data_IF_890418601199
#
_entry.id   IF_890418601199
#
_cell.length_a   1.000
_cell.length_b   1.000
_cell.length_c   1.000
_cell.angle_alpha   90.00
_cell.angle_beta   90.00
_cell.angle_gamma   90.00
#
_symmetry.space_group_name_H-M   'P 1'
#
loop_
_entity.id
_entity.type
_entity.pdbx_description
1 polymer ?
#
# COMPACT_ATOMS: atom_id res chain seq x y z
N UNK A 1 19.31 0.45 0.07
CA UNK A 1 18.48 0.93 -1.30
C UNK A 1 17.29 0.55 -0.71
N UNK A 2 16.27 1.57 -1.68
CA UNK A 2 15.07 1.58 -1.55
C UNK A 2 14.29 0.75 -1.91
N UNK A 3 14.33 -0.82 -1.37
CA UNK A 3 13.31 -2.14 -1.49
C UNK A 3 12.14 -1.65 -2.28
N UNK A 4 11.57 -1.81 -3.09
CA UNK A 4 9.93 -1.32 -3.94
C UNK A 4 9.17 -2.28 -3.23
N UNK A 5 8.34 -2.30 -1.93
CA UNK A 5 7.13 -2.99 -1.41
C UNK A 5 6.09 -3.31 -2.19
N UNK A 6 6.24 -4.35 -3.04
CA UNK A 6 5.37 -5.04 -3.66
C UNK A 6 4.56 -5.57 -2.57
N UNK A 7 3.20 -4.42 -2.69
CA UNK A 7 1.61 -4.98 -1.62
C UNK A 7 1.37 -6.17 -1.70
N UNK A 8 1.48 -6.72 -3.17
CA UNK A 8 1.03 -7.44 -3.54
C UNK A 8 2.04 -9.05 -3.23
N UNK A 9 3.26 -8.68 -2.92
CA UNK A 9 3.92 -10.12 -1.98
C UNK A 9 4.15 -9.99 -0.84
N UNK A 10 3.33 -9.09 -0.22
CA UNK A 10 3.52 -8.41 1.33
C UNK A 10 1.81 -9.22 1.76
N UNK A 11 0.84 -9.19 1.06
CA UNK A 11 -0.37 -9.53 0.90
C UNK A 11 -0.20 -11.43 0.72
N UNK A 12 0.88 -11.78 0.29
CA UNK A 12 0.67 -12.93 -0.34
C UNK A 12 -0.35 -12.96 -1.08
N UNK A 13 -0.77 -11.95 -2.30
CA UNK A 13 -1.99 -12.04 -3.51
C UNK A 13 -1.03 -11.85 -4.52
N UNK A 14 -1.52 -12.71 -5.64
CA UNK A 14 -1.43 -12.22 -7.12
C UNK A 14 -1.83 -11.09 -7.80
N UNK A 15 -1.55 -10.75 -8.03
CA UNK A 15 -1.84 -9.23 -9.36
C UNK A 15 -3.07 -9.54 -9.70
N UNK A 16 -3.33 -10.78 -10.34
CA UNK A 16 -4.32 -11.12 -10.88
C UNK A 16 -6.29 -11.27 -10.01
N UNK A 17 -5.76 -11.76 -8.92
CA UNK A 17 -6.81 -12.15 -7.24
C UNK A 17 -7.18 -10.70 -7.17
N UNK A 18 -5.74 -9.88 -7.04
CA UNK A 18 -6.10 -8.33 -6.51
C UNK A 18 -6.76 -7.15 -7.06
N UNK A 19 -6.38 -7.73 -8.69
CA UNK A 19 -7.09 -7.09 -9.96
C UNK A 19 -8.81 -7.24 -9.84
N UNK A 20 -8.83 -8.94 -9.31
CA UNK A 20 -10.66 -9.01 -9.89
C UNK A 20 -11.05 -8.69 -8.46
N UNK A 21 -10.43 -8.52 -7.46
CA UNK A 21 -10.97 -7.43 -5.98
C UNK A 21 -11.10 -6.39 -6.80
N UNK A 22 -10.31 -5.62 -6.84
CA UNK A 22 -9.87 -3.76 -7.34
C UNK A 22 -11.21 -3.90 -8.30
N UNK A 23 -11.44 -4.91 -9.44
CA UNK A 23 -12.78 -4.92 -10.55
C UNK A 23 -14.21 -4.78 -9.58
N UNK A 24 -14.15 -5.49 -8.32
CA UNK A 24 -15.46 -5.85 -7.57
C UNK A 24 -15.65 -4.39 -6.51
N UNK A 25 -14.62 -4.41 -6.02
CA UNK A 25 -14.36 -3.37 -4.87
C UNK A 25 -13.86 -1.98 -5.18
N UNK A 26 -15.00 -1.01 -5.48
CA UNK A 26 -14.04 0.62 -5.83
C UNK A 26 -13.48 1.47 -4.69
N UNK A 27 -13.83 0.34 -3.13
CA UNK A 27 -12.99 1.02 -2.12
C UNK A 27 -11.66 0.58 -2.28
N UNK A 28 -11.38 -0.82 -2.77
CA UNK A 28 -10.32 -1.23 -2.60
C UNK A 28 -9.27 -0.79 -3.89
N UNK A 29 -9.87 0.04 -5.20
CA UNK A 29 -8.86 0.16 -5.84
C UNK A 29 -8.43 1.54 -5.62
N UNK A 30 -9.20 2.49 -5.35
CA UNK A 30 -8.84 3.64 -4.50
C UNK A 30 -7.91 3.49 -3.54
N UNK A 31 -7.84 2.65 -2.19
CA UNK A 31 -6.73 2.79 -1.03
C UNK A 31 -6.17 2.24 -2.25
N UNK A 32 -5.47 0.73 -2.87
CA UNK A 32 -4.50 0.82 -3.60
C UNK A 32 -3.98 1.61 -4.62
N UNK A 33 -4.55 2.82 -5.31
CA UNK A 33 -4.30 3.65 -5.76
C UNK A 33 -3.75 4.69 -4.88
N UNK A 34 -4.14 5.07 -3.69
CA UNK A 34 -3.81 6.06 -2.39
C UNK A 34 -2.69 5.63 -2.28
N UNK A 35 -2.41 3.81 -1.74
CA UNK A 35 -1.38 3.22 -1.82
C UNK A 35 0.11 3.60 -2.41
N UNK A 36 -0.66 2.79 -3.46
CA UNK A 36 0.63 3.23 -4.64
C UNK A 36 1.53 5.01 -4.62
N UNK A 37 0.89 5.76 -4.33
CA UNK A 37 0.93 7.14 -4.58
C UNK A 37 1.92 7.55 -3.29
N UNK A 38 1.54 7.20 -2.02
CA UNK A 38 2.27 7.49 -0.91
C UNK A 38 3.37 6.84 -0.27
N UNK A 39 3.70 5.57 -1.24
CA UNK A 39 4.33 4.58 -1.47
C UNK A 39 5.65 5.75 -2.46
N UNK A 40 4.96 6.16 -3.40
CA UNK A 40 6.39 7.49 -4.32
C UNK A 40 6.44 8.26 -3.46
N UNK A 41 5.61 8.93 -2.90
CA UNK A 41 5.57 9.85 -2.22
C UNK A 41 7.11 10.11 -0.98
N UNK A 42 7.10 8.46 -0.31
CA UNK A 42 7.63 8.05 0.62
C UNK A 42 9.23 8.27 0.00
N UNK A 43 9.32 6.82 -1.21
CA UNK A 43 10.52 7.11 -1.65
C UNK A 43 11.15 8.24 -2.23
N UNK A 44 10.55 9.31 -2.70
CA UNK A 44 11.13 10.39 -2.93
C UNK A 44 11.43 10.81 -1.89
N UNK A 45 10.84 11.69 -0.73
CA UNK A 45 11.03 11.87 0.53
C UNK A 45 12.56 11.32 1.09
N UNK A 46 12.66 9.46 1.11
CA UNK A 46 13.69 8.81 1.16
C UNK A 46 14.82 9.45 0.37
N UNK A 47 14.62 9.19 -0.76
CA UNK A 47 15.32 9.70 -2.10
C UNK A 47 15.91 11.18 -1.55
N UNK A 48 15.11 11.99 -1.75
CA UNK A 48 15.83 13.61 -1.16
C UNK A 48 16.19 13.90 -0.06
N UNK A 49 16.11 12.78 1.03
CA UNK A 49 17.01 13.34 2.07
C UNK A 49 16.01 13.85 3.04
N UNK A 50 14.86 14.11 2.72
CA UNK A 50 13.40 14.73 3.40
C UNK A 50 13.61 14.80 5.02
N UNK A 51 13.62 15.11 5.78
CA UNK A 51 13.40 15.13 7.06
C UNK A 51 12.91 13.55 7.56
N UNK A 52 13.13 13.20 8.65
CA UNK A 52 12.72 12.06 8.81
C UNK A 52 11.75 11.87 9.66
N UNK A 53 11.16 12.52 10.41
CA UNK A 53 9.37 13.01 10.55
C UNK A 53 8.50 13.21 9.50
N UNK A 54 9.26 13.55 7.90
CA UNK A 54 8.17 13.47 7.26
C UNK A 54 7.91 11.97 6.70
N UNK A 55 8.95 11.62 6.69
CA UNK A 55 9.14 10.04 5.95
C UNK A 55 8.49 9.13 6.99
N UNK A 56 8.48 9.29 8.37
CA UNK A 56 8.19 8.74 9.72
C UNK A 56 6.34 8.85 9.68
N UNK A 57 5.95 9.95 9.04
CA UNK A 57 4.53 10.27 9.18
C UNK A 57 3.74 9.43 7.40
N UNK A 58 4.60 9.53 6.37
CA UNK A 58 3.87 8.93 5.54
C UNK A 58 4.00 7.41 5.35
N UNK A 59 5.17 6.66 6.21
CA UNK A 59 5.54 5.41 6.19
C UNK A 59 4.48 4.94 7.19
N UNK A 60 3.80 5.81 7.88
CA UNK A 60 2.46 5.16 9.12
C UNK A 60 0.86 5.11 8.32
N UNK A 61 1.10 6.47 7.08
CA UNK A 61 0.05 6.43 6.28
C UNK A 61 -0.16 5.48 5.06
N UNK A 62 0.98 5.01 4.73
CA UNK A 62 1.40 3.32 3.82
C UNK A 62 0.77 2.32 5.04
N UNK A 63 1.30 2.52 5.61
CA UNK A 63 1.10 1.32 6.65
C UNK A 63 -0.53 1.28 6.90
N UNK A 64 -1.16 2.06 7.27
CA UNK A 64 -2.73 2.29 7.86
C UNK A 64 -3.59 2.02 6.34
N UNK A 65 -2.66 2.57 4.78
CA UNK A 65 -3.39 2.10 3.58
C UNK A 65 -3.40 0.29 3.17
N UNK A 66 -2.42 -0.41 3.60
CA UNK A 66 -1.94 -1.67 3.42
C UNK A 66 -2.38 -2.52 4.49
N UNK A 67 -2.67 -2.10 5.77
CA UNK A 67 -3.70 -2.66 6.54
C UNK A 67 -5.09 -2.73 6.15
N UNK A 68 -5.62 -1.64 5.84
CA UNK A 68 -6.94 -1.34 5.15
C UNK A 68 -6.92 -2.70 4.17
N UNK A 69 -6.53 -2.63 2.84
CA UNK A 69 -6.05 -3.49 1.89
C UNK A 69 -6.13 -4.88 2.26
N UNK A 70 -5.29 -5.53 3.29
CA UNK A 70 -5.26 -6.37 3.45
C UNK A 70 -6.71 -7.10 4.42
N UNK A 71 -7.43 -6.10 5.09
CA UNK A 71 -8.42 -6.36 5.88
C UNK A 71 -9.96 -7.15 4.87
N UNK A 72 -9.11 -5.92 3.67
CA UNK A 72 -10.37 -6.57 2.11
C UNK A 72 -10.27 -8.03 1.91
N UNK A 73 -8.47 -7.56 1.53
CA UNK A 73 -8.06 -9.00 0.46
C UNK A 73 -7.85 -10.29 1.60
N UNK A 74 -8.12 -10.18 2.83
CA UNK A 74 -7.74 -11.21 4.06
C UNK A 74 -9.12 -11.14 5.00
N UNK A 75 -10.22 -10.96 4.59
CA UNK A 75 -11.37 -10.85 5.28
C UNK A 75 -11.56 -11.98 6.44
N UNK A 76 -11.41 -11.10 7.63
CA UNK A 76 -11.39 -12.38 8.91
C UNK A 76 -12.25 -13.29 8.65
N UNK A 77 -12.10 -14.67 8.41
CA UNK A 77 -12.83 -15.72 8.92
C UNK A 77 -13.35 -15.91 9.76
N UNK A 78 -14.74 -15.26 9.43
CA UNK A 78 -16.13 -15.80 10.61
C UNK A 78 -16.66 -17.60 10.71
#
# INVERSE_FOLDING_TARGET
>A
MPVPHDLLADLHVTADAFQALIDKDQDLHKLHKEYNTKDKEVLAAEANGTNDEAVNRLRKERLLLKDKIERIIHPPKS
#
